data_IF_452038440698
#
_entry.id   IF_452038440698
#
_cell.length_a   1.000
_cell.length_b   1.000
_cell.length_c   1.000
_cell.angle_alpha   90.00
_cell.angle_beta   90.00
_cell.angle_gamma   90.00
#
_symmetry.space_group_name_H-M   'P 1'
#
loop_
_entity.id
_entity.type
_entity.pdbx_description
1 polymer ?
#
# COMPACT_ATOMS: atom_id res chain seq x y z
N UNK A 1 -19.99 8.15 -5.69
CA UNK A 1 -19.78 7.29 -4.69
C UNK A 1 -21.06 5.91 -4.64
N UNK A 2 -22.44 6.42 -4.45
CA UNK A 2 -23.62 5.56 -4.73
C UNK A 2 -23.66 5.50 -5.93
N UNK A 3 -23.96 6.78 -7.17
CA UNK A 3 -24.53 7.03 -8.47
C UNK A 3 -23.96 5.99 -8.99
N UNK A 4 -22.58 5.69 -9.37
CA UNK A 4 -21.27 4.55 -9.44
C UNK A 4 -21.73 3.47 -9.04
N UNK A 5 -22.26 2.89 -7.72
CA UNK A 5 -22.62 1.89 -7.42
C UNK A 5 -23.86 1.40 -7.90
N UNK A 6 -24.54 1.83 -8.15
CA UNK A 6 -25.69 1.39 -9.08
C UNK A 6 -25.93 1.72 -10.71
N UNK A 7 -24.77 2.32 -11.29
CA UNK A 7 -24.67 2.45 -12.98
C UNK A 7 -23.32 1.07 -13.31
N UNK A 8 -22.94 1.16 -12.38
CA UNK A 8 -21.52 0.09 -12.43
C UNK A 8 -20.97 -0.54 -10.92
N UNK A 9 -21.89 -1.20 -10.55
CA UNK A 9 -21.66 -2.07 -9.18
C UNK A 9 -20.28 -2.65 -9.24
N UNK A 10 -19.90 -3.21 -10.27
CA UNK A 10 -18.42 -4.01 -10.37
C UNK A 10 -17.08 -3.04 -10.36
N UNK A 11 -17.32 -2.76 -11.29
CA UNK A 11 -15.82 -0.98 -11.44
C UNK A 11 -15.99 -0.53 -9.87
N UNK A 12 -17.23 -0.22 -9.44
CA UNK A 12 -17.09 0.51 -8.17
C UNK A 12 -16.20 -0.22 -7.43
N UNK A 13 -16.68 -1.72 -7.12
CA UNK A 13 -16.35 -2.26 -5.65
C UNK A 13 -15.25 -2.89 -6.10
N UNK A 14 -14.73 -2.87 -7.69
CA UNK A 14 -13.00 -2.92 -7.68
C UNK A 14 -12.29 -2.08 -7.59
N UNK A 15 -12.30 -0.64 -7.92
CA UNK A 15 -11.61 0.91 -7.77
C UNK A 15 -11.78 0.16 -5.91
N UNK A 16 -13.04 0.28 -5.19
CA UNK A 16 -13.17 0.21 -3.74
C UNK A 16 -12.04 -0.26 -3.06
N UNK A 17 -12.01 -1.74 -3.49
CA UNK A 17 -11.26 -2.67 -2.68
C UNK A 17 -10.15 -2.25 -3.18
N UNK A 18 -9.22 -2.03 -4.16
CA UNK A 18 -7.75 -1.29 -4.57
C UNK A 18 -7.61 0.04 -3.74
N UNK A 19 -8.34 0.86 -3.83
CA UNK A 19 -8.19 2.20 -2.31
C UNK A 19 -8.41 1.69 -0.87
N UNK A 20 -9.37 0.69 -0.39
CA UNK A 20 -9.39 0.39 1.04
C UNK A 20 -8.13 -0.48 1.11
N UNK A 21 -7.49 -1.14 -0.01
CA UNK A 21 -6.37 -1.77 0.33
C UNK A 21 -4.65 -1.30 0.90
N UNK A 22 -5.01 -0.29 -0.37
CA UNK A 22 -4.11 1.08 -0.41
C UNK A 22 -4.05 1.60 1.26
N UNK A 23 -5.28 2.61 1.74
CA UNK A 23 -5.45 2.78 2.54
C UNK A 23 -4.86 1.79 4.25
N UNK A 24 -5.92 0.68 4.16
CA UNK A 24 -5.19 0.11 5.21
C UNK A 24 -4.06 -0.69 5.56
N UNK A 25 -2.84 -0.43 4.65
CA UNK A 25 -2.11 -0.43 4.47
C UNK A 25 -1.01 0.73 5.37
N UNK A 26 -1.18 1.88 5.01
CA UNK A 26 -1.17 2.79 5.55
C UNK A 26 -1.65 3.06 7.09
N UNK A 27 -2.79 2.71 7.38
CA UNK A 27 -3.17 2.58 8.53
C UNK A 27 -2.60 2.19 9.82
N UNK A 28 -2.53 0.88 9.54
CA UNK A 28 -1.88 0.12 10.06
C UNK A 28 -0.04 0.06 10.79
N UNK A 29 0.84 0.86 9.54
CA UNK A 29 1.86 1.31 9.59
C UNK A 29 1.93 2.64 10.88
N UNK A 30 0.78 3.60 10.31
CA UNK A 30 0.37 4.10 11.35
C UNK A 30 0.09 3.70 12.91
N UNK A 31 -0.68 3.44 12.75
CA UNK A 31 -0.74 2.29 14.17
C UNK A 31 0.32 2.08 14.67
N UNK A 32 1.49 1.41 13.91
CA UNK A 32 2.64 0.82 14.55
C UNK A 32 3.40 1.83 15.24
N UNK A 33 3.18 3.08 14.65
CA UNK A 33 4.27 4.21 15.10
C UNK A 33 3.67 5.18 15.84
N UNK A 34 2.21 4.77 16.55
CA UNK A 34 1.69 5.78 17.42
C UNK A 34 1.25 6.87 16.70
N UNK A 35 0.27 6.43 15.49
CA UNK A 35 -0.39 7.46 14.41
C UNK A 35 0.73 8.40 13.99
N UNK A 36 1.80 8.21 13.69
CA UNK A 36 2.66 9.19 12.98
C UNK A 36 2.77 8.56 11.69
N UNK A 37 3.10 9.38 10.91
CA UNK A 37 3.68 9.10 9.60
C UNK A 37 5.63 8.34 9.72
N UNK A 38 6.09 8.00 9.45
CA UNK A 38 7.62 7.67 9.80
C UNK A 38 8.04 7.21 7.62
N UNK A 39 7.22 7.33 7.53
CA UNK A 39 7.86 6.98 5.60
C UNK A 39 8.88 8.02 5.32
N UNK A 40 9.42 9.32 5.68
CA UNK A 40 10.18 10.29 5.55
C UNK A 40 11.70 9.62 6.54
N UNK A 41 11.59 8.60 7.31
CA UNK A 41 12.55 8.93 8.32
C UNK A 41 13.78 7.64 7.08
N UNK A 42 14.96 8.31 7.55
CA UNK A 42 16.09 7.39 6.46
C UNK A 42 16.38 6.18 6.86
N UNK A 43 15.78 5.63 7.86
CA UNK A 43 16.38 4.15 8.22
C UNK A 43 15.14 3.18 7.56
N UNK A 44 14.20 3.41 7.36
CA UNK A 44 12.78 3.28 6.57
C UNK A 44 12.95 3.03 5.34
N UNK A 45 13.83 4.01 4.67
CA UNK A 45 13.69 4.38 3.22
C UNK A 45 15.07 3.26 2.36
N UNK A 46 16.23 2.98 3.75
CA UNK A 46 17.32 2.43 3.45
C UNK A 46 16.76 0.92 3.67
N UNK A 47 15.78 0.98 4.49
CA UNK A 47 15.56 -0.45 4.49
C UNK A 47 14.61 -0.97 3.67
N UNK A 48 13.87 -0.24 2.74
CA UNK A 48 13.09 -0.18 1.61
C UNK A 48 13.70 -0.47 0.83
N UNK A 49 14.41 0.23 0.27
CA UNK A 49 15.64 0.44 -0.99
C UNK A 49 16.25 -1.08 -0.71
N UNK A 50 16.67 -1.58 0.27
CA UNK A 50 17.79 -2.93 0.36
C UNK A 50 16.44 -3.85 -0.22
N UNK A 51 15.44 -3.98 0.85
CA UNK A 51 14.60 -5.14 0.74
C UNK A 51 14.18 -5.26 -0.84
N UNK A 52 14.04 -3.91 -1.98
CA UNK A 52 13.17 -3.75 -3.47
C UNK A 52 14.53 -4.52 -3.88
N UNK A 53 16.14 -4.27 -3.52
CA UNK A 53 17.05 -4.20 -4.53
C UNK A 53 17.33 -5.83 -4.01
N UNK A 54 17.26 -6.61 -2.90
CA UNK A 54 16.81 -7.65 -2.64
C UNK A 54 15.90 -8.91 -3.75
N UNK A 55 14.98 -8.22 -3.15
CA UNK A 55 13.48 -8.63 -4.15
C UNK A 55 13.85 -8.78 -5.82
N UNK A 56 14.60 -7.98 -6.18
CA UNK A 56 14.87 -7.68 -7.55
C UNK A 56 16.05 -8.58 -8.52
N UNK A 57 16.59 -8.88 -7.02
CA UNK A 57 17.56 -9.71 -7.28
C UNK A 57 17.49 -11.38 -7.01
N UNK A 58 16.26 -11.85 -6.10
CA UNK A 58 15.87 -12.81 -6.25
C UNK A 58 14.61 -13.16 -7.33
N UNK A 59 14.12 -12.16 -7.72
CA UNK A 59 13.51 -12.16 -9.04
C UNK A 59 14.18 -12.22 -10.90
N UNK A 60 15.33 -11.88 -10.26
CA UNK A 60 15.95 -12.21 -11.36
C UNK A 60 16.69 -13.43 -11.59
N UNK A 61 17.49 -14.51 -10.24
CA UNK A 61 17.51 -15.04 -10.74
C UNK A 61 17.09 -16.53 -11.02
N UNK A 62 15.44 -16.28 -10.67
CA UNK A 62 14.31 -17.49 -11.71
C UNK A 62 14.31 -17.19 -12.86
#
# INVERSE_FOLDING_TARGET
MIKNYITDPIGHLSEYFQRNNSESGFSEDKKLCGWKAWQKRIDRIDTSLLTKGVWYNLMWLG
#
